data_IF_662342715014
#
_entry.id   IF_662342715014
#
_cell.length_a   1.000
_cell.length_b   1.000
_cell.length_c   1.000
_cell.angle_alpha   90.00
_cell.angle_beta   90.00
_cell.angle_gamma   90.00
#
_symmetry.space_group_name_H-M   'P 1'
#
loop_
_entity.id
_entity.type
_entity.pdbx_description
1 polymer ?
#
# COMPACT_ATOMS: atom_id res chain seq x y z
N UNK A 1 60.33 19.02 32.48
CA UNK A 1 59.39 19.70 31.80
C UNK A 1 58.15 18.43 31.66
N UNK A 2 57.39 18.83 32.41
CA UNK A 2 55.72 19.53 32.67
C UNK A 2 55.89 20.05 31.12
N UNK A 3 54.86 19.47 30.53
CA UNK A 3 53.66 20.10 30.17
C UNK A 3 52.00 18.71 30.29
N UNK A 4 50.81 19.52 30.27
CA UNK A 4 49.69 19.11 30.72
C UNK A 4 48.68 18.67 29.29
N UNK A 5 47.50 17.93 29.84
CA UNK A 5 46.69 17.86 29.55
C UNK A 5 45.86 17.83 27.88
N UNK A 6 45.01 17.10 28.23
CA UNK A 6 43.60 17.50 27.04
C UNK A 6 43.97 16.61 25.73
N UNK A 7 43.30 15.72 25.25
CA UNK A 7 41.88 15.94 25.13
C UNK A 7 40.92 14.38 25.21
N UNK A 8 40.08 14.20 26.39
CA UNK A 8 39.19 13.48 25.86
C UNK A 8 37.95 13.71 24.80
N UNK A 9 38.30 13.56 23.56
CA UNK A 9 37.08 13.82 22.33
C UNK A 9 35.55 12.86 22.55
N UNK A 10 34.88 13.56 23.42
CA UNK A 10 33.80 12.97 23.51
C UNK A 10 33.18 12.87 22.15
N UNK A 11 32.38 11.75 22.21
CA UNK A 11 31.23 11.32 21.00
C UNK A 11 30.36 11.85 21.00
N UNK A 12 30.30 13.47 20.42
CA UNK A 12 28.98 14.24 20.50
C UNK A 12 27.93 13.17 19.44
N UNK A 13 26.73 12.61 19.68
CA UNK A 13 26.31 12.41 18.55
C UNK A 13 25.49 13.72 18.08
N UNK A 14 25.75 14.42 16.62
CA UNK A 14 25.04 15.16 16.34
C UNK A 14 24.09 14.93 16.02
N UNK A 15 22.67 15.28 16.77
CA UNK A 15 21.40 15.62 16.39
C UNK A 15 21.37 16.72 15.25
N UNK A 16 21.47 15.94 13.83
CA UNK A 16 20.96 16.46 12.71
C UNK A 16 20.14 15.16 11.91
N UNK A 17 19.08 15.03 12.33
CA UNK A 17 17.94 13.65 11.69
C UNK A 17 17.67 14.94 10.21
N UNK A 18 18.51 14.61 9.04
CA UNK A 18 18.08 15.25 7.91
C UNK A 18 16.59 14.58 7.57
N UNK A 19 15.53 15.11 8.17
CA UNK A 19 14.55 14.81 7.69
C UNK A 19 14.09 14.98 6.38
N UNK A 20 14.00 13.85 5.34
CA UNK A 20 14.17 13.49 4.45
C UNK A 20 12.86 14.37 3.34
N UNK A 21 12.80 14.66 2.52
CA UNK A 21 11.62 15.64 1.96
C UNK A 21 9.97 14.95 1.62
N UNK A 22 9.98 13.75 2.54
CA UNK A 22 8.27 13.40 2.97
C UNK A 22 7.60 14.16 4.39
N UNK A 23 8.32 15.47 4.41
CA UNK A 23 7.49 16.42 5.16
C UNK A 23 7.26 17.62 4.35
N UNK A 24 7.42 17.52 3.35
CA UNK A 24 6.45 18.61 2.59
C UNK A 24 5.21 18.41 2.51
N UNK A 25 4.18 19.15 3.13
CA UNK A 25 2.72 18.84 2.72
C UNK A 25 2.84 18.66 1.29
N UNK A 26 2.47 17.30 0.53
CA UNK A 26 2.04 17.24 -0.63
C UNK A 26 0.79 18.48 -1.14
N UNK A 27 0.85 18.86 -2.16
CA UNK A 27 0.47 19.91 -2.59
C UNK A 27 -0.70 19.30 -3.28
N UNK A 28 -1.86 19.77 -2.38
CA UNK A 28 -3.14 18.44 -2.65
C UNK A 28 -4.08 19.64 -3.74
N UNK A 29 -3.82 19.31 -5.09
CA UNK A 29 -4.89 20.13 -6.20
C UNK A 29 -6.12 19.90 -5.20
N UNK A 30 -6.65 21.01 -6.12
CA UNK A 30 -8.64 20.78 -5.35
C UNK A 30 -9.74 19.06 -5.55
N UNK A 31 -10.32 19.35 -5.08
CA UNK A 31 -10.76 18.10 -3.76
C UNK A 31 -11.39 17.43 -4.95
N UNK A 32 -12.26 17.61 -5.62
CA UNK A 32 -13.58 16.85 -5.98
C UNK A 32 -13.16 15.48 -6.55
N UNK A 33 -12.31 16.20 -7.85
CA UNK A 33 -12.05 14.81 -8.93
C UNK A 33 -10.90 14.09 -8.38
N UNK A 34 -10.27 14.52 -7.28
CA UNK A 34 -9.09 13.24 -6.36
C UNK A 34 -9.41 12.21 -5.45
N UNK A 35 -10.88 12.73 -5.07
CA UNK A 35 -11.04 12.25 -3.70
C UNK A 35 -11.38 10.33 -3.91
N UNK A 36 -11.30 10.11 -5.26
CA UNK A 36 -11.21 9.00 -5.59
C UNK A 36 -9.62 7.89 -6.08
N UNK A 37 -8.97 9.25 -6.14
CA UNK A 37 -7.73 8.62 -7.09
C UNK A 37 -6.94 7.50 -6.49
N UNK A 38 -6.74 8.20 -5.14
CA UNK A 38 -6.10 6.77 -4.31
C UNK A 38 -6.51 6.35 -2.63
N UNK A 39 -6.31 5.51 -2.20
CA UNK A 39 -6.38 4.71 -0.85
C UNK A 39 -5.31 4.58 -0.61
N UNK A 40 -5.31 4.55 1.51
CA UNK A 40 -4.56 3.62 1.71
C UNK A 40 -4.97 2.84 2.38
N UNK A 41 -4.43 1.75 2.55
CA UNK A 41 -5.19 0.31 3.49
C UNK A 41 -3.73 0.10 4.55
N UNK A 42 -4.17 -0.50 5.46
CA UNK A 42 -2.66 -0.72 6.74
C UNK A 42 -2.28 -2.32 6.73
N UNK A 43 -1.26 -3.01 6.67
CA UNK A 43 -1.64 -4.15 6.97
C UNK A 43 -1.20 -4.84 8.50
N UNK A 44 -0.78 -6.14 8.82
CA UNK A 44 -1.04 -6.46 10.16
C UNK A 44 0.01 -6.11 11.24
N UNK A 45 1.24 -5.57 9.80
CA UNK A 45 2.59 -4.81 10.65
C UNK A 45 2.29 -3.78 10.68
N UNK A 46 1.20 -2.61 10.61
CA UNK A 46 0.91 -1.23 10.65
C UNK A 46 1.26 -0.32 10.27
N UNK A 47 2.06 -1.18 8.72
CA UNK A 47 2.65 -0.24 8.12
C UNK A 47 1.47 0.14 6.96
N UNK A 48 1.10 1.31 6.36
CA UNK A 48 0.19 2.27 5.31
C UNK A 48 0.66 2.09 3.45
N UNK A 49 -0.03 1.30 3.38
CA UNK A 49 0.38 1.38 1.96
C UNK A 49 -0.53 1.84 1.24
N UNK A 50 -0.17 2.70 0.12
CA UNK A 50 -0.74 3.89 -0.98
C UNK A 50 -0.98 2.87 -2.11
N UNK A 51 -2.57 2.98 -2.45
CA UNK A 51 -2.68 2.61 -3.78
C UNK A 51 -3.22 3.39 -4.56
N UNK A 52 -3.25 3.77 -5.73
CA UNK A 52 -3.98 4.17 -6.88
C UNK A 52 -5.16 3.53 -6.97
N UNK A 53 -6.39 3.87 -7.08
CA UNK A 53 -7.82 3.14 -7.22
C UNK A 53 -8.40 3.73 -8.32
N UNK A 54 -9.14 2.41 -9.07
CA UNK A 54 -9.45 2.50 -10.35
C UNK A 54 -10.95 1.46 -10.16
N UNK A 55 -11.63 1.98 -10.99
CA UNK A 55 -12.98 0.99 -11.72
C UNK A 55 -12.32 -0.50 -12.08
N UNK A 56 -13.13 -1.64 -11.69
CA UNK A 56 -12.27 -2.83 -12.37
C UNK A 56 -12.47 -2.45 -14.17
N UNK A 57 -13.26 -1.90 -14.61
CA UNK A 57 -13.11 -1.88 -16.33
C UNK A 57 -12.33 -0.74 -16.55
N UNK A 58 -12.08 0.44 -15.75
CA UNK A 58 -11.25 1.20 -16.10
C UNK A 58 -10.05 1.10 -15.91
N UNK A 59 -9.73 0.20 -15.28
CA UNK A 59 -8.20 -0.15 -15.08
C UNK A 59 -7.11 -0.19 -15.80
N UNK A 60 -6.47 0.58 -15.99
CA UNK A 60 -5.18 0.61 -16.93
C UNK A 60 -4.36 -0.63 -16.77
N UNK A 61 -3.72 -1.07 -18.70
CA UNK A 61 -2.87 -2.37 -17.88
C UNK A 61 -1.56 -1.67 -17.28
N UNK A 62 -0.94 -2.90 -16.31
CA UNK A 62 -0.42 -2.83 -15.02
C UNK A 62 1.25 -3.59 -15.18
N UNK A 63 1.94 -2.74 -14.43
CA UNK A 63 3.21 -4.22 -14.61
C UNK A 63 3.25 -4.72 -13.58
N UNK A 64 4.25 -5.61 -12.58
CA UNK A 64 3.97 -6.69 -11.74
C UNK A 64 3.72 -5.59 -10.54
N UNK A 65 2.89 -5.79 -9.76
CA UNK A 65 2.42 -4.72 -9.02
C UNK A 65 1.32 -5.76 -7.96
N UNK A 66 1.16 -4.96 -6.69
CA UNK A 66 0.23 -6.02 -5.45
C UNK A 66 -0.99 -4.92 -6.07
N UNK A 67 -2.12 -5.63 -5.65
CA UNK A 67 -3.79 -5.37 -6.49
C UNK A 67 -4.59 -5.90 -5.06
N UNK A 68 -5.31 -4.87 -4.80
CA UNK A 68 -6.60 -5.55 -3.82
C UNK A 68 -7.62 -5.52 -5.02
N UNK A 69 -8.63 -6.05 -5.02
CA UNK A 69 -9.99 -6.39 -5.36
C UNK A 69 -10.77 -5.93 -4.38
N UNK A 70 -12.00 -4.90 -4.96
CA UNK A 70 -12.75 -3.92 -4.06
C UNK A 70 -14.52 -4.17 -4.48
N UNK A 71 -15.05 -4.30 -3.87
CA UNK A 71 -16.71 -3.68 -3.86
C UNK A 71 -17.14 -2.70 -3.17
N UNK A 72 -16.89 -1.46 -3.99
CA UNK A 72 -17.31 -0.20 -3.57
C UNK A 72 -19.15 -0.37 -3.29
N UNK A 73 -19.81 -0.08 -2.46
CA UNK A 73 -21.11 -0.21 -2.33
C UNK A 73 -21.90 1.19 -2.85
N UNK A 74 -23.09 1.48 -2.76
CA UNK A 74 -23.91 2.78 -3.56
C UNK A 74 -23.13 4.39 -2.19
N UNK A 75 -23.24 3.52 -0.96
CA UNK A 75 -23.13 4.64 0.05
C UNK A 75 -21.07 5.10 -0.02
N UNK A 76 -20.54 4.39 -0.95
CA UNK A 76 -19.58 4.88 -1.00
C UNK A 76 -18.35 3.98 -0.45
N UNK A 77 -18.77 3.19 0.81
CA UNK A 77 -18.14 2.10 1.91
C UNK A 77 -16.93 0.65 0.67
N UNK A 78 -16.24 0.73 1.15
CA UNK A 78 -15.66 -0.34 0.43
C UNK A 78 -15.08 -1.75 1.28
N UNK A 79 -15.22 -2.57 0.43
CA UNK A 79 -14.92 -4.36 1.02
C UNK A 79 -13.94 -4.41 0.43
N UNK A 80 -12.49 -5.39 1.36
CA UNK A 80 -12.05 -5.71 0.37
C UNK A 80 -12.48 -7.03 -0.12
N UNK A 81 -12.32 -8.02 -1.08
CA UNK A 81 -13.02 -9.25 -1.62
C UNK A 81 -11.82 -9.91 -1.73
N UNK A 82 -10.06 -9.89 -1.89
CA UNK A 82 -9.20 -10.61 -2.30
C UNK A 82 -8.42 -9.51 -2.30
N UNK A 83 -6.80 -10.17 -2.15
CA UNK A 83 -5.37 -9.56 -1.96
C UNK A 83 -4.48 -10.18 -3.29
N UNK A 84 -3.49 -9.38 -3.94
CA UNK A 84 -2.80 -10.79 -4.87
C UNK A 84 -1.50 -9.58 -5.02
N UNK A 85 -0.91 -10.23 -5.88
CA UNK A 85 -0.02 -9.40 -7.04
C UNK A 85 -0.18 -10.41 -8.42
N UNK A 86 0.08 -9.14 -9.56
CA UNK A 86 0.73 -9.56 -10.75
C UNK A 86 2.21 -9.89 -10.72
N UNK A 87 2.21 -11.32 -11.60
CA UNK A 87 3.34 -11.51 -12.08
C UNK A 87 4.32 -12.28 -13.30
N UNK A 88 3.20 -11.35 -14.35
CA UNK A 88 3.37 -11.91 -15.81
C UNK A 88 4.31 -10.63 -15.87
N UNK A 89 5.17 -10.51 -16.94
CA UNK A 89 5.81 -9.50 -17.30
C UNK A 89 5.12 -8.63 -18.83
N UNK A 90 4.08 -9.53 -19.24
CA UNK A 90 2.74 -8.76 -20.16
C UNK A 90 2.23 -7.97 -19.26
N UNK A 91 1.96 -6.68 -19.41
CA UNK A 91 0.50 -6.09 -18.44
C UNK A 91 -0.63 -5.78 -19.33
N UNK A 92 -0.72 -6.33 -20.12
CA UNK A 92 -2.17 -7.15 -20.87
C UNK A 92 -2.81 -8.19 -20.18
N UNK A 93 -1.50 -8.95 -20.05
CA UNK A 93 -2.18 -10.64 -19.51
C UNK A 93 -2.46 -10.03 -17.86
N UNK A 94 -2.00 -9.55 -17.13
CA UNK A 94 -1.92 -9.04 -15.63
C UNK A 94 -3.18 -8.37 -15.67
N UNK A 95 -3.83 -7.36 -16.45
CA UNK A 95 -5.15 -6.69 -16.43
C UNK A 95 -5.95 -7.76 -17.11
N UNK A 96 -6.15 -8.50 -18.01
CA UNK A 96 -7.03 -9.60 -18.16
C UNK A 96 -7.64 -10.34 -17.20
N UNK A 97 -6.24 -11.22 -16.79
CA UNK A 97 -6.21 -12.06 -15.54
C UNK A 97 -7.32 -11.28 -14.17
N UNK A 98 -6.49 -9.88 -13.28
CA UNK A 98 -7.05 -9.51 -12.67
C UNK A 98 -8.49 -9.05 -12.88
N UNK A 99 -9.34 -8.38 -14.14
CA UNK A 99 -10.59 -8.59 -14.45
C UNK A 99 -11.22 -9.64 -14.35
N UNK A 100 -10.69 -10.86 -14.85
CA UNK A 100 -11.39 -11.83 -14.88
C UNK A 100 -11.77 -12.10 -13.10
N UNK A 101 -10.78 -12.38 -12.63
CA UNK A 101 -10.83 -12.53 -11.25
C UNK A 101 -11.36 -11.81 -10.50
N UNK A 102 -11.49 -10.51 -10.66
CA UNK A 102 -12.49 -9.47 -10.57
C UNK A 102 -13.84 -9.70 -10.33
N UNK A 103 -14.45 -10.15 -11.34
CA UNK A 103 -15.74 -10.08 -12.45
C UNK A 103 -16.17 -11.52 -11.37
N UNK A 104 -15.50 -12.57 -11.19
CA UNK A 104 -16.25 -13.98 -10.49
C UNK A 104 -16.92 -13.96 -9.43
N UNK A 105 -15.93 -12.92 -8.44
CA UNK A 105 -15.91 -12.14 -7.30
C UNK A 105 -16.67 -11.12 -6.65
N UNK A 106 -17.42 -10.41 -7.78
CA UNK A 106 -18.43 -9.16 -8.34
C UNK A 106 -17.42 -8.16 -7.51
N UNK A 107 -15.95 -7.64 -7.54
CA UNK A 107 -15.66 -6.43 -7.61
C UNK A 107 -15.84 -5.50 -8.50
N UNK A 108 -15.78 -4.31 -8.13
CA UNK A 108 -15.81 -3.48 -8.98
C UNK A 108 -14.96 -1.95 -9.40
N UNK A 109 -14.37 -2.11 -8.18
CA UNK A 109 -13.26 -1.27 -7.81
C UNK A 109 -11.42 -2.35 -7.75
N UNK A 110 -10.82 -1.71 -8.20
CA UNK A 110 -9.40 -2.13 -7.99
C UNK A 110 -8.77 -1.23 -7.22
N UNK A 111 -7.66 -1.75 -6.28
CA UNK A 111 -6.49 -0.54 -5.96
C UNK A 111 -5.19 -1.19 -6.00
N UNK A 112 -4.26 -0.43 -6.68
CA UNK A 112 -3.00 -0.99 -7.05
C UNK A 112 -2.16 -0.82 -6.14
N UNK A 113 -1.07 -1.11 -5.68
CA UNK A 113 0.06 -0.83 -5.34
C UNK A 113 1.28 -0.79 -5.78
N UNK A 114 2.29 0.03 -6.32
CA UNK A 114 3.32 0.25 -7.24
C UNK A 114 4.39 0.39 -6.65
N UNK A 115 4.58 0.53 -5.25
CA UNK A 115 5.76 0.88 -4.60
C UNK A 115 6.65 -0.69 -4.08
N UNK A 116 6.37 -1.38 -4.63
CA UNK A 116 6.94 -2.81 -4.14
C UNK A 116 8.03 -3.21 -5.08
N UNK A 117 8.84 -3.25 -5.43
CA UNK A 117 9.86 -3.31 -6.69
C UNK A 117 10.71 -4.62 -7.05
N UNK A 118 10.24 -5.54 -5.65
CA UNK A 118 10.56 -6.73 -5.67
C UNK A 118 9.59 -8.23 -5.67
N UNK A 119 9.64 -8.84 -6.34
CA UNK A 119 8.73 -10.15 -5.85
C UNK A 119 8.41 -10.33 -4.80
N UNK A 120 9.77 -10.51 -3.78
CA UNK A 120 9.51 -10.34 -2.33
C UNK A 120 9.00 -9.26 -1.66
N UNK A 121 9.21 -8.22 -2.14
CA UNK A 121 8.37 -7.45 -1.39
C UNK A 121 6.95 -7.32 -1.65
N UNK A 122 6.75 -7.53 -2.91
CA UNK A 122 5.06 -7.79 -3.40
C UNK A 122 4.20 -8.91 -2.50
N UNK A 123 4.87 -10.06 -2.39
CA UNK A 123 4.60 -11.01 -1.68
C UNK A 123 4.51 -10.72 -0.03
N UNK A 124 5.26 -9.87 0.39
CA UNK A 124 5.10 -9.29 2.09
C UNK A 124 4.14 -8.70 1.79
N UNK A 125 3.60 -7.41 0.82
CA UNK A 125 2.87 -6.68 1.23
C UNK A 125 1.12 -7.27 0.93
N UNK A 126 1.01 -8.67 -0.18
CA UNK A 126 0.16 -9.01 -0.05
C UNK A 126 0.00 -9.78 1.31
N UNK A 127 0.19 -10.98 1.84
CA UNK A 127 0.73 -11.38 3.08
C UNK A 127 0.19 -10.42 4.18
N UNK A 128 0.54 -8.82 3.95
CA UNK A 128 0.71 -8.36 5.38
C UNK A 128 -0.72 -7.80 5.36
N UNK A 129 -1.25 -7.19 3.87
CA UNK A 129 -2.64 -7.09 3.77
C UNK A 129 -3.72 -8.14 4.04
N UNK A 130 -3.59 -9.20 3.74
CA UNK A 130 -4.35 -9.94 3.66
C UNK A 130 -4.53 -10.66 5.09
N UNK A 131 -3.50 -10.46 5.63
CA UNK A 131 -3.75 -10.59 7.08
C UNK A 131 -4.26 -10.07 7.90
N UNK A 132 -4.32 -8.25 7.63
CA UNK A 132 -5.02 -7.41 8.64
C UNK A 132 -6.51 -7.34 8.33
N UNK A 133 -7.09 -7.97 6.76
CA UNK A 133 -8.04 -7.78 6.48
C UNK A 133 -8.94 -9.03 6.19
N UNK A 134 -8.45 -10.03 5.46
CA UNK A 134 -9.11 -11.04 5.56
C UNK A 134 -9.02 -12.12 6.97
N UNK A 135 -8.17 -11.99 7.90
CA UNK A 135 -8.60 -12.55 8.94
C UNK A 135 -9.39 -12.03 9.70
N UNK A 136 -10.50 -12.77 9.62
CA UNK A 136 -11.54 -12.48 10.75
C UNK A 136 -10.84 -12.91 12.07
N UNK A 137 -10.71 -11.57 13.02
CA UNK A 137 -10.67 -12.28 14.23
C UNK A 137 -11.74 -13.07 14.83
N UNK A 138 -11.96 -14.28 15.54
CA UNK A 138 -13.16 -15.08 15.52
C UNK A 138 -13.89 -14.17 16.60
N UNK A 139 -14.91 -13.73 15.84
CA UNK A 139 -16.01 -13.36 16.99
C UNK A 139 -16.62 -13.70 17.82
N UNK A 140 -15.98 -13.98 19.00
CA UNK A 140 -16.84 -13.92 20.06
C UNK A 140 -18.38 -14.21 20.25
N UNK A 141 -18.68 -15.63 20.37
CA UNK A 141 -19.58 -15.96 21.14
C UNK A 141 -19.56 -15.39 22.38
N UNK A 142 -20.24 -14.48 22.67
CA UNK A 142 -20.44 -13.97 23.78
C UNK A 142 -21.33 -12.37 24.14
N UNK A 143 -22.15 -12.69 24.61
CA UNK A 143 -23.60 -12.33 25.23
C UNK A 143 -24.87 -12.46 24.86
#
# INVERSE_FOLDING_TARGET
MWMNSSDASEFVPSENGIQGPSEEPALVCAEAAFDQAFHYWRGASGRRYLHSVYSLVGCPALPQANFILVRRHDDGSREALAFGNTMDDAMSLNLARLRHEGAKIGANEVHIHLLADTARARTFVEADLTAAHLHQPAASEAA
#
